data_IF_404895849170
#
_entry.id   IF_404895849170
#
_cell.length_a   1.000
_cell.length_b   1.000
_cell.length_c   1.000
_cell.angle_alpha   90.00
_cell.angle_beta   90.00
_cell.angle_gamma   90.00
#
_symmetry.space_group_name_H-M   'P 1'
#
loop_
_entity.id
_entity.type
_entity.pdbx_description
1 polymer ?
#
# COMPACT_ATOMS: atom_id res chain seq x y z
N UNK A 1 36.00 -18.71 46.16
CA UNK A 1 34.66 -18.85 45.10
C UNK A 1 34.18 -17.75 45.86
N UNK A 2 34.63 -16.41 45.18
CA UNK A 2 33.33 -14.82 45.30
C UNK A 2 32.72 -14.61 44.07
N UNK A 3 31.48 -14.36 44.59
CA UNK A 3 30.33 -14.35 43.43
C UNK A 3 30.31 -12.89 43.04
N UNK A 4 30.81 -12.60 41.43
CA UNK A 4 31.45 -11.53 40.95
C UNK A 4 29.66 -11.15 40.48
N UNK A 5 29.18 -9.97 41.25
CA UNK A 5 28.08 -8.87 41.01
C UNK A 5 28.01 -8.06 39.82
N UNK A 6 28.01 -8.35 39.00
CA UNK A 6 28.02 -7.07 38.07
C UNK A 6 26.70 -6.14 38.59
N UNK A 7 28.26 -4.62 38.72
CA UNK A 7 27.38 -3.75 39.17
C UNK A 7 26.53 -3.11 38.28
N UNK A 8 24.95 -3.14 38.47
CA UNK A 8 24.03 -2.29 37.11
C UNK A 8 24.53 -0.92 38.01
N UNK A 9 24.56 -0.12 36.53
CA UNK A 9 24.41 1.88 36.70
C UNK A 9 23.59 1.90 37.27
N UNK A 10 23.74 3.14 38.00
CA UNK A 10 22.79 3.78 38.71
C UNK A 10 21.97 4.70 38.04
N UNK A 11 20.52 4.82 37.55
CA UNK A 11 20.02 5.48 36.87
C UNK A 11 19.15 5.09 35.59
N UNK A 12 19.13 3.65 35.63
CA UNK A 12 18.60 2.09 34.73
C UNK A 12 17.02 2.29 35.30
N UNK A 13 16.41 3.32 35.29
CA UNK A 13 15.11 2.61 35.32
C UNK A 13 14.73 1.52 34.20
N UNK A 14 14.48 0.26 34.82
CA UNK A 14 14.18 -1.41 34.21
C UNK A 14 12.89 -0.55 33.31
N UNK A 15 12.61 -0.03 32.39
CA UNK A 15 11.29 0.49 31.51
C UNK A 15 11.20 -0.99 30.74
N UNK A 16 10.55 -1.59 31.11
CA UNK A 16 10.41 -3.49 30.84
C UNK A 16 9.70 -2.84 29.46
N UNK A 17 10.07 -3.77 28.37
CA UNK A 17 9.99 -3.05 26.57
C UNK A 17 8.74 -4.33 26.95
N UNK A 18 7.72 -3.73 27.03
CA UNK A 18 6.35 -4.84 27.45
C UNK A 18 5.55 -4.87 26.25
N UNK A 19 6.02 -3.58 25.19
CA UNK A 19 5.75 -4.31 23.39
C UNK A 19 6.81 -4.48 22.53
N UNK A 20 7.88 -5.25 23.05
CA UNK A 20 8.75 -5.98 22.37
C UNK A 20 8.02 -7.47 22.88
N UNK A 21 7.15 -7.79 24.08
CA UNK A 21 7.05 -8.90 24.91
C UNK A 21 5.60 -9.49 23.69
N UNK A 22 5.38 -8.72 23.27
CA UNK A 22 3.56 -8.97 22.59
C UNK A 22 3.53 -10.23 21.36
N UNK A 23 2.92 -11.28 21.65
CA UNK A 23 2.50 -11.98 20.46
C UNK A 23 2.67 -11.24 18.79
N UNK A 24 3.37 -12.15 17.65
CA UNK A 24 3.12 -11.44 16.42
C UNK A 24 1.68 -11.00 16.12
N UNK A 25 1.20 -11.89 16.53
CA UNK A 25 -0.34 -11.86 15.98
C UNK A 25 -0.86 -10.48 16.49
N UNK A 26 -0.80 -10.03 17.72
CA UNK A 26 -1.47 -8.56 18.37
C UNK A 26 -1.07 -7.25 17.97
N UNK A 27 0.94 -7.56 17.60
CA UNK A 27 1.49 -6.71 17.02
C UNK A 27 1.02 -6.53 15.49
N UNK A 28 0.54 -7.58 14.80
CA UNK A 28 -0.25 -7.52 13.57
C UNK A 28 -1.88 -6.52 13.61
N UNK A 29 -2.49 -7.10 14.80
CA UNK A 29 -3.33 -6.56 15.03
C UNK A 29 -3.38 -5.02 15.21
N UNK A 30 -2.71 -4.49 16.26
CA UNK A 30 -1.93 -3.22 16.48
C UNK A 30 -1.78 -2.14 14.97
N UNK A 31 -0.48 -2.70 14.26
CA UNK A 31 -0.16 -2.58 13.25
C UNK A 31 -1.42 -1.77 12.09
N UNK A 32 -2.23 -3.06 12.41
CA UNK A 32 -3.75 -2.80 11.16
C UNK A 32 -4.56 -1.81 11.30
N UNK A 33 -4.49 -1.33 12.18
CA UNK A 33 -5.08 0.19 12.60
C UNK A 33 -4.31 1.23 12.66
N UNK A 34 -3.28 1.23 12.25
CA UNK A 34 -2.30 2.04 11.88
C UNK A 34 -2.19 2.34 10.93
N UNK A 35 -2.30 3.78 9.91
CA UNK A 35 -2.52 4.29 8.75
C UNK A 35 -0.91 4.09 8.13
N UNK A 36 -0.21 4.22 7.13
CA UNK A 36 0.91 3.18 6.78
C UNK A 36 2.11 3.93 6.89
N UNK A 37 2.01 5.09 7.52
CA UNK A 37 2.96 5.87 7.92
C UNK A 37 2.98 5.65 9.40
N UNK A 38 2.04 5.71 9.86
CA UNK A 38 2.18 5.41 11.81
C UNK A 38 2.94 4.09 12.17
N UNK A 39 2.72 2.77 11.13
CA UNK A 39 2.70 1.79 10.73
C UNK A 39 4.13 1.42 10.60
N UNK A 40 5.12 2.39 9.93
CA UNK A 40 6.32 2.18 9.69
C UNK A 40 7.32 3.00 10.64
N UNK A 41 6.34 3.92 11.05
CA UNK A 41 7.03 4.50 12.37
C UNK A 41 7.10 3.26 13.64
N UNK A 42 6.76 2.76 13.77
CA UNK A 42 6.78 1.71 14.80
C UNK A 42 8.37 0.46 14.64
N UNK A 43 8.29 0.71 13.13
CA UNK A 43 9.68 -0.51 13.15
C UNK A 43 10.13 0.03 14.10
N UNK A 44 11.27 1.03 14.78
CA UNK A 44 11.81 1.56 15.60
C UNK A 44 11.95 0.57 16.79
N UNK A 45 10.77 0.45 17.19
CA UNK A 45 10.48 -0.29 18.44
C UNK A 45 11.11 -1.49 18.58
N UNK A 46 11.23 -2.45 17.38
CA UNK A 46 12.35 -3.39 17.61
C UNK A 46 12.12 -4.11 16.18
N UNK A 47 13.34 -5.25 16.41
CA UNK A 47 13.44 -6.23 14.85
C UNK A 47 12.36 -6.65 14.39
N UNK A 48 11.42 -6.90 15.41
CA UNK A 48 10.36 -7.69 15.49
C UNK A 48 9.02 -6.92 14.57
N UNK A 49 9.20 -5.43 15.43
CA UNK A 49 7.87 -4.74 14.81
C UNK A 49 8.55 -4.21 13.53
N UNK A 50 9.54 -4.11 13.04
CA UNK A 50 9.54 -3.69 11.87
C UNK A 50 9.65 -4.43 10.64
N UNK A 51 10.13 -6.38 10.91
CA UNK A 51 9.96 -6.51 10.23
C UNK A 51 7.82 -7.26 10.03
N UNK A 52 6.84 -7.05 10.74
CA UNK A 52 5.72 -6.97 10.81
C UNK A 52 4.84 -5.69 10.25
N UNK A 53 5.65 -4.45 10.45
CA UNK A 53 5.33 -3.26 9.76
C UNK A 53 5.40 -3.41 8.45
N UNK A 54 6.83 -4.20 8.02
CA UNK A 54 7.12 -3.77 6.41
C UNK A 54 6.05 -4.94 5.55
N UNK A 55 5.04 -5.97 6.17
CA UNK A 55 4.07 -6.60 5.97
C UNK A 55 2.60 -6.04 5.83
N UNK A 56 2.49 -4.84 6.31
CA UNK A 56 1.43 -4.38 6.89
C UNK A 56 0.64 -4.40 5.53
N UNK A 57 -0.68 -5.23 5.43
CA UNK A 57 -1.44 -4.95 3.98
C UNK A 57 -2.06 -4.14 3.59
N UNK A 58 -2.01 -2.71 4.45
CA UNK A 58 -2.37 -1.27 4.23
C UNK A 58 -1.47 -0.40 3.41
N UNK A 59 -1.31 -0.17 2.24
CA UNK A 59 -0.06 0.25 1.72
C UNK A 59 -0.75 1.85 1.04
N UNK A 60 0.06 2.71 1.31
CA UNK A 60 -0.72 4.40 1.16
C UNK A 60 0.73 5.17 0.82
N UNK A 61 0.56 5.85 -0.20
CA UNK A 61 1.38 6.84 -0.74
C UNK A 61 0.91 7.80 -1.01
N UNK A 62 0.90 9.65 -0.48
CA UNK A 62 0.61 10.48 -0.72
C UNK A 62 1.67 11.65 -1.20
N UNK A 63 2.54 11.16 -0.17
CA UNK A 63 3.68 11.97 -0.77
C UNK A 63 4.89 11.35 -1.71
N UNK A 64 4.63 11.23 -3.21
CA UNK A 64 5.31 10.02 -3.95
C UNK A 64 6.81 10.81 -4.37
N UNK A 65 7.48 11.29 -3.45
CA UNK A 65 8.61 11.81 -3.95
C UNK A 65 9.64 11.33 -4.14
N UNK A 66 9.90 10.00 -3.53
CA UNK A 66 10.36 8.90 -3.25
C UNK A 66 9.88 7.19 -3.96
N UNK A 67 10.46 7.81 -5.07
CA UNK A 67 9.82 6.44 -6.02
C UNK A 67 10.35 4.88 -5.59
N UNK A 68 11.96 5.31 -5.32
CA UNK A 68 12.52 4.11 -4.98
C UNK A 68 12.29 3.26 -3.63
N UNK A 69 11.31 3.89 -3.04
CA UNK A 69 10.71 3.83 -1.68
C UNK A 69 9.54 2.51 -1.94
N UNK A 70 8.65 3.24 -2.83
CA UNK A 70 7.35 2.87 -2.81
C UNK A 70 7.68 1.43 -3.85
N UNK A 71 8.81 1.85 -4.96
CA UNK A 71 9.40 0.80 -6.13
C UNK A 71 9.71 -0.80 -4.82
N UNK A 72 10.45 -0.28 -4.02
CA UNK A 72 11.17 -1.61 -2.75
C UNK A 72 10.16 -2.14 -2.11
N UNK A 73 9.23 -1.61 -1.85
CA UNK A 73 8.30 -1.89 -0.85
C UNK A 73 6.69 -2.74 -2.06
N UNK A 74 6.47 -2.27 -3.41
CA UNK A 74 6.29 -3.20 -4.03
C UNK A 74 6.59 -4.32 -4.40
N UNK A 75 8.08 -4.00 -4.89
CA UNK A 75 8.51 -5.44 -5.39
C UNK A 75 9.10 -6.82 -3.83
N UNK A 76 8.91 -5.97 -2.92
CA UNK A 76 8.83 -7.31 -1.82
C UNK A 76 7.23 -7.89 -1.74
N UNK A 77 6.12 -7.05 -1.89
CA UNK A 77 4.99 -7.86 -1.58
C UNK A 77 4.79 -8.61 -3.19
N UNK A 78 5.39 -8.23 -4.84
CA UNK A 78 5.53 -9.11 -5.40
C UNK A 78 6.05 -10.35 -5.23
N UNK A 79 7.44 -10.36 -4.85
CA UNK A 79 8.46 -11.27 -4.47
C UNK A 79 8.00 -12.18 -3.36
N UNK A 80 7.41 -11.55 -2.05
CA UNK A 80 6.92 -12.55 -0.88
C UNK A 80 5.47 -12.98 -1.32
N UNK A 81 4.58 -12.70 -2.65
CA UNK A 81 3.25 -13.13 -2.53
C UNK A 81 2.21 -12.43 -1.33
N UNK A 82 2.49 -11.23 -0.29
CA UNK A 82 1.85 -10.67 0.44
C UNK A 82 0.43 -10.41 -0.23
N UNK A 83 -0.47 -10.25 0.61
CA UNK A 83 -1.77 -10.12 0.76
C UNK A 83 -1.75 -8.51 0.99
N UNK A 84 -2.00 -7.49 -0.39
CA UNK A 84 -2.48 -5.71 -0.25
C UNK A 84 -4.14 -5.54 -0.24
N UNK A 85 -4.36 -5.51 1.43
CA UNK A 85 -6.07 -5.14 1.61
C UNK A 85 -6.46 -4.01 0.96
N UNK A 86 -5.75 -3.05 1.21
CA UNK A 86 -5.60 -1.79 0.50
C UNK A 86 -4.41 -0.92 -0.02
N UNK A 87 -5.20 -0.48 -1.39
CA UNK A 87 -4.20 0.30 -1.92
C UNK A 87 -4.28 1.52 -2.32
N UNK A 88 -3.32 2.48 -1.88
CA UNK A 88 -3.64 4.20 -2.25
C UNK A 88 -2.19 5.09 -3.07
N UNK A 89 -2.60 5.52 -3.84
CA UNK A 89 -1.61 6.61 -4.82
C UNK A 89 -2.49 7.57 -5.09
N UNK A 90 -1.59 8.59 -4.29
CA UNK A 90 -2.44 9.91 -4.18
C UNK A 90 -1.30 11.24 -4.19
N UNK A 91 -0.26 10.89 -5.17
CA UNK A 91 1.01 12.04 -5.85
C UNK A 91 0.82 13.72 -5.55
N UNK A 92 1.62 14.32 -4.59
CA UNK A 92 1.31 15.93 -4.73
C UNK A 92 1.26 16.42 -6.27
N UNK A 93 2.27 15.83 -7.19
CA UNK A 93 2.05 15.95 -8.44
C UNK A 93 2.39 14.50 -9.72
N UNK A 94 2.24 14.99 -10.77
CA UNK A 94 2.31 13.78 -11.92
C UNK A 94 3.38 13.89 -12.53
N UNK A 95 4.52 12.77 -12.53
CA UNK A 95 5.39 12.43 -13.84
C UNK A 95 5.36 11.44 -14.76
N UNK A 96 6.31 11.45 -15.73
CA UNK A 96 6.58 10.65 -16.59
C UNK A 96 6.76 9.33 -15.35
N UNK A 97 8.18 9.22 -15.11
CA UNK A 97 8.50 8.37 -13.82
C UNK A 97 7.59 7.47 -13.31
N UNK A 98 6.67 8.06 -12.70
CA UNK A 98 5.87 7.75 -11.71
C UNK A 98 4.44 6.92 -12.77
N UNK A 99 4.02 7.77 -13.80
CA UNK A 99 3.08 7.28 -14.44
C UNK A 99 3.77 5.70 -14.90
N UNK A 100 4.53 5.80 -15.38
CA UNK A 100 5.35 4.34 -15.78
C UNK A 100 5.60 3.11 -14.45
N UNK A 101 5.24 4.05 -13.60
CA UNK A 101 5.72 3.20 -12.35
C UNK A 101 4.45 3.01 -11.62
N UNK A 102 3.48 3.32 -12.16
CA UNK A 102 2.32 3.12 -11.55
C UNK A 102 1.54 2.00 -12.36
N UNK A 103 1.53 1.52 -13.37
CA UNK A 103 0.65 0.95 -14.24
C UNK A 103 1.75 -0.70 -13.51
N UNK A 104 3.18 -0.96 -13.13
CA UNK A 104 3.39 -1.83 -12.61
C UNK A 104 2.88 -2.14 -10.94
N UNK A 105 3.06 -1.11 -10.32
CA UNK A 105 2.43 -1.47 -9.19
C UNK A 105 0.93 -1.18 -9.11
N UNK A 106 -0.01 -1.26 -9.94
CA UNK A 106 -1.13 -1.31 -10.31
C UNK A 106 -1.50 -2.98 -10.20
N UNK A 107 -0.83 -3.61 -11.46
CA UNK A 107 -0.70 -4.67 -11.87
C UNK A 107 -0.43 -5.19 -10.23
N UNK A 108 1.08 -5.31 -9.50
CA UNK A 108 1.42 -5.87 -8.37
C UNK A 108 -0.05 -6.06 -7.26
N UNK A 109 -0.57 -4.62 -6.74
CA UNK A 109 -1.59 -4.33 -6.37
C UNK A 109 -3.13 -6.18 -6.54
N UNK A 110 -3.61 -5.63 -7.97
CA UNK A 110 -4.20 -6.48 -8.28
C UNK A 110 -3.85 -7.83 -8.10
N UNK A 111 -2.80 -8.47 -8.55
CA UNK A 111 -2.36 -9.70 -8.54
C UNK A 111 -1.90 -10.28 -7.17
N UNK A 112 -1.67 -9.22 -5.54
CA UNK A 112 -2.22 -9.39 -4.47
C UNK A 112 -3.13 -9.00 -3.84
N UNK A 113 -4.31 -9.34 -4.82
CA UNK A 113 -5.35 -9.47 -4.16
C UNK A 113 -6.03 -8.09 -3.25
N UNK A 114 -6.05 -6.92 -3.92
CA UNK A 114 -6.27 -5.70 -3.12
C UNK A 114 -7.73 -5.60 -2.96
N UNK A 115 -8.40 -5.05 -2.11
CA UNK A 115 -9.70 -5.09 -1.81
C UNK A 115 -10.43 -3.91 -2.23
N UNK A 116 -9.63 -2.97 -1.52
CA UNK A 116 -9.53 -0.97 -1.67
C UNK A 116 -8.87 -0.89 -2.37
N UNK A 117 -8.59 -0.10 -3.45
CA UNK A 117 -8.18 0.69 -4.27
C UNK A 117 -8.20 2.05 -4.33
N UNK A 118 -7.31 3.44 -4.22
CA UNK A 118 -7.68 4.57 -4.12
C UNK A 118 -6.34 5.06 -5.31
N UNK A 119 -7.13 5.71 -5.88
CA UNK A 119 -5.90 6.68 -7.33
C UNK A 119 -6.43 7.96 -7.36
N UNK A 120 -5.69 9.01 -6.80
CA UNK A 120 -6.03 10.30 -7.18
C UNK A 120 -4.85 11.07 -8.01
N UNK A 121 -5.07 11.84 -8.78
CA UNK A 121 -4.26 13.14 -8.97
C UNK A 121 -2.53 12.44 -9.61
N UNK A 122 -3.39 11.57 -10.83
CA UNK A 122 -2.35 11.44 -11.67
C UNK A 122 -3.08 11.54 -13.00
N UNK A 123 -3.22 12.68 -13.38
CA UNK A 123 -3.14 13.75 -14.80
C UNK A 123 -2.85 12.72 -15.83
N UNK A 124 -3.72 12.39 -16.63
CA UNK A 124 -3.16 11.54 -17.94
C UNK A 124 -2.75 10.08 -17.97
N UNK A 125 -2.79 9.57 -16.20
CA UNK A 125 -2.93 8.40 -16.50
C UNK A 125 -4.13 7.43 -16.91
N UNK A 126 -3.54 6.33 -17.90
CA UNK A 126 -4.49 5.38 -17.95
C UNK A 126 -4.76 4.48 -17.03
N UNK A 127 -6.14 4.22 -16.24
CA UNK A 127 -5.78 3.05 -14.78
C UNK A 127 -6.05 1.37 -16.07
N UNK A 128 -5.39 0.72 -16.21
CA UNK A 128 -5.28 -0.63 -16.73
C UNK A 128 -6.46 -1.53 -16.12
N UNK A 129 -6.83 -1.84 -17.66
CA UNK A 129 -7.87 -2.75 -17.76
C UNK A 129 -8.06 -3.80 -17.07
N UNK A 130 -6.66 -4.84 -16.32
CA UNK A 130 -6.51 -5.34 -15.14
C UNK A 130 -7.59 -5.40 -13.60
N UNK A 131 -7.51 -3.97 -13.32
CA UNK A 131 -7.77 -3.36 -12.16
C UNK A 131 -9.61 -3.52 -12.34
N UNK A 132 -9.81 -3.58 -13.57
CA UNK A 132 -11.68 -3.88 -14.13
C UNK A 132 -11.84 -5.03 -13.54
N UNK A 133 -10.72 -5.70 -14.05
CA UNK A 133 -11.41 -7.09 -13.72
C UNK A 133 -11.08 -7.98 -12.05
N UNK A 134 -10.70 -7.14 -11.65
CA UNK A 134 -10.02 -7.50 -10.22
C UNK A 134 -11.52 -8.61 -9.24
N UNK A 135 -11.39 -10.02 -8.55
CA UNK A 135 -12.62 -10.10 -8.32
C UNK A 135 -12.36 -10.17 -7.07
N UNK A 136 -11.71 -9.58 -6.19
CA UNK A 136 -11.17 -9.02 -5.06
C UNK A 136 -11.91 -7.36 -4.52
N UNK A 137 -11.93 -6.87 -5.48
CA UNK A 137 -12.02 -5.57 -5.82
C UNK A 137 -13.42 -5.38 -5.07
N UNK A 138 -13.65 -4.53 -3.50
CA UNK A 138 -14.87 -4.44 -3.14
C UNK A 138 -15.06 -3.01 -3.44
N UNK A 139 -14.21 -1.93 -3.37
CA UNK A 139 -13.77 -0.40 -3.34
C UNK A 139 -13.49 0.16 -4.37
N UNK A 140 -13.57 1.01 -5.40
CA UNK A 140 -13.10 1.78 -6.45
C UNK A 140 -13.05 3.20 -6.23
N UNK A 141 -11.67 3.98 -5.86
CA UNK A 141 -11.98 5.64 -5.73
C UNK A 141 -10.81 6.09 -6.58
N UNK A 142 -11.40 6.91 -7.37
CA UNK A 142 -10.14 7.14 -8.95
C UNK A 142 -10.64 8.51 -8.89
N UNK A 143 -9.87 9.29 -9.35
CA UNK A 143 -10.08 10.74 -9.16
C UNK A 143 -8.12 11.45 -10.22
N UNK A 144 -9.05 12.26 -11.30
CA UNK A 144 -8.29 12.65 -12.64
C UNK A 144 -7.45 11.81 -12.66
N UNK A 145 -7.95 10.95 -13.16
CA UNK A 145 -7.00 9.72 -14.29
C UNK A 145 -8.06 9.41 -15.19
N UNK A 146 -7.53 8.72 -16.31
CA UNK A 146 -8.61 8.32 -17.61
C UNK A 146 -8.60 7.27 -17.55
N UNK A 147 -10.22 6.47 -17.58
CA UNK A 147 -10.62 5.35 -17.75
C UNK A 147 -11.12 5.37 -19.44
N UNK A 148 -10.03 4.49 -20.16
CA UNK A 148 -10.23 3.95 -21.49
C UNK A 148 -11.67 3.16 -21.50
N UNK A 149 -11.88 3.12 -22.45
CA UNK A 149 -13.03 2.31 -23.21
C UNK A 149 -12.67 0.85 -22.92
N UNK A 150 -13.21 -0.42 -21.90
CA UNK A 150 -13.05 -1.63 -22.01
C UNK A 150 -14.26 -2.64 -22.14
N UNK A 151 -14.52 -2.74 -22.95
CA UNK A 151 -15.59 -3.92 -23.49
C UNK A 151 -16.18 -4.58 -22.59
N UNK A 152 -14.99 -5.15 -21.29
CA UNK A 152 -15.49 -6.18 -20.35
C UNK A 152 -14.92 -5.50 -19.29
N UNK A 153 -15.86 -5.70 -18.27
CA UNK A 153 -15.71 -5.28 -16.56
C UNK A 153 -15.95 -6.11 -15.57
N UNK A 154 -15.47 -6.98 -15.07
CA UNK A 154 -15.72 -7.87 -14.26
C UNK A 154 -15.88 -7.79 -12.80
N UNK A 155 -16.66 -6.64 -12.59
CA UNK A 155 -16.90 -5.80 -10.88
C UNK A 155 -17.68 -6.89 -10.09
N UNK A 156 -17.30 -8.56 -10.42
CA UNK A 156 -18.45 -9.44 -9.26
C UNK A 156 -18.47 -9.05 -7.98
N UNK A 157 -17.29 -8.29 -6.89
CA UNK A 157 -17.37 -8.12 -6.05
C UNK A 157 -17.46 -6.46 -5.16
N UNK A 158 -17.57 -5.35 -6.24
CA UNK A 158 -17.04 -4.18 -6.31
C UNK A 158 -18.53 -4.00 -5.38
N UNK A 159 -18.66 -3.33 -4.17
CA UNK A 159 -19.67 -2.87 -3.68
C UNK A 159 -19.56 -0.78 -3.69
N UNK A 160 -18.90 -0.36 -3.46
CA UNK A 160 -18.32 1.17 -3.61
C UNK A 160 -17.57 1.39 -4.86
N UNK A 161 -18.19 2.35 -5.59
CA UNK A 161 -17.57 3.20 -6.68
C UNK A 161 -17.81 4.30 -6.45
N UNK A 162 -16.13 5.00 -6.08
CA UNK A 162 -16.25 6.48 -6.49
C UNK A 162 -15.48 7.08 -7.48
N UNK A 163 -16.04 7.84 -8.35
CA UNK A 163 -15.34 8.58 -9.97
C UNK A 163 -15.26 10.17 -9.82
N UNK A 164 -14.56 10.80 -9.37
CA UNK A 164 -14.27 12.41 -9.29
C UNK A 164 -13.41 13.06 -10.21
N UNK A 165 -13.53 13.65 -11.15
CA UNK A 165 -12.69 14.77 -12.26
C UNK A 165 -12.17 13.46 -13.32
N UNK A 166 -12.95 12.34 -13.71
CA UNK A 166 -12.63 11.17 -14.63
C UNK A 166 -12.75 11.68 -16.26
N UNK A 167 -11.82 11.67 -17.10
CA UNK A 167 -11.50 11.78 -18.28
C UNK A 167 -12.29 9.85 -18.93
N UNK A 168 -13.52 10.21 -19.02
CA UNK A 168 -13.67 9.40 -20.05
C UNK A 168 -13.36 9.41 -21.55
N UNK A 169 -12.85 8.52 -22.21
CA UNK A 169 -12.12 8.55 -23.89
C UNK A 169 -12.84 7.43 -24.49
N UNK A 170 -13.92 7.88 -25.01
CA UNK A 170 -14.86 6.74 -26.20
C UNK A 170 -13.45 6.31 -26.91
N UNK A 171 -13.58 4.81 -27.59
CA UNK A 171 -12.89 4.61 -28.66
C UNK A 171 -13.28 5.45 -29.87
N UNK A 172 -12.29 6.46 -30.31
CA UNK A 172 -12.91 7.26 -31.34
C UNK A 172 -13.25 6.27 -32.50
N UNK A 173 -14.81 6.16 -33.09
CA UNK A 173 -15.02 5.45 -34.26
C UNK A 173 -14.23 4.96 -35.11
N UNK A 174 -14.08 3.71 -35.71
CA UNK A 174 -13.14 3.23 -36.68
C UNK A 174 -13.68 4.10 -37.79
N UNK A 175 -13.22 5.48 -38.12
CA UNK A 175 -13.30 6.24 -39.62
C UNK A 175 -12.22 5.19 -40.56
N UNK A 176 -13.02 4.55 -41.14
CA UNK A 176 -12.66 4.26 -42.44
C UNK A 176 -11.77 2.61 -42.52
#
# INVERSE_FOLDING_TARGET
MVPNYKKSKPGQLNSVDRLSDLPDFIIHHIISFLGSKAAHRTSILSKRWSQIAATNPVLEFRDCDNLDYIETRMQRYRKENLRIKEFSLMPSASNVELICKADEWVGIAVRNQVSKFVIWGLDDYKLPAILFTAKTLTRLDCSKVRIPYYKAVDFVSLKTLKLEDIVLKEPIDAEH
#
